data_IF_543376048819
#
_entry.id   IF_543376048819
#
_cell.length_a   1.000
_cell.length_b   1.000
_cell.length_c   1.000
_cell.angle_alpha   90.00
_cell.angle_beta   90.00
_cell.angle_gamma   90.00
#
_symmetry.space_group_name_H-M   'P 1'
#
loop_
_entity.id
_entity.type
_entity.pdbx_description
1 polymer ?
#
# COMPACT_ATOMS: atom_id res chain seq x y z
N UNK A 1 10.68 -13.83 9.02
CA UNK A 1 9.53 -14.73 9.83
C UNK A 1 10.64 -14.38 10.91
N UNK A 2 11.91 -15.15 10.82
CA UNK A 2 12.89 -15.06 12.03
C UNK A 2 13.25 -13.59 12.64
N UNK A 3 13.20 -12.70 11.97
CA UNK A 3 13.69 -11.15 12.24
C UNK A 3 12.58 -10.97 13.47
N UNK A 4 11.22 -10.94 12.92
CA UNK A 4 9.89 -10.11 13.42
C UNK A 4 9.51 -11.04 14.82
N UNK A 5 10.10 -12.77 15.09
CA UNK A 5 10.12 -13.50 16.15
C UNK A 5 11.13 -12.78 16.87
N UNK A 6 12.18 -12.23 16.54
CA UNK A 6 13.25 -11.98 17.33
C UNK A 6 13.07 -10.66 17.59
N UNK A 7 12.51 -9.84 17.49
CA UNK A 7 11.92 -8.66 17.55
C UNK A 7 10.46 -8.52 18.96
N UNK A 8 10.15 -9.42 18.82
CA UNK A 8 8.44 -9.88 19.80
C UNK A 8 9.13 -10.31 20.69
N UNK A 9 10.03 -11.12 20.79
CA UNK A 9 10.93 -11.88 22.00
C UNK A 9 11.64 -11.19 22.64
N UNK A 10 12.07 -9.51 21.97
CA UNK A 10 12.75 -8.34 22.73
C UNK A 10 11.95 -7.51 23.37
N UNK A 11 10.34 -7.52 23.30
CA UNK A 11 9.63 -6.93 23.47
C UNK A 11 9.39 -7.85 25.18
N UNK A 12 8.81 -9.46 24.67
CA UNK A 12 8.11 -9.76 25.81
C UNK A 12 9.57 -9.97 27.09
N UNK A 13 10.29 -9.83 26.74
CA UNK A 13 11.22 -9.95 27.83
C UNK A 13 11.57 -8.93 29.02
N UNK A 14 10.63 -8.51 29.02
CA UNK A 14 10.35 -7.39 30.45
C UNK A 14 11.64 -6.29 30.17
N UNK A 15 12.40 -5.83 29.32
CA UNK A 15 13.55 -4.88 28.83
C UNK A 15 12.33 -3.33 28.83
N UNK A 16 12.38 -2.75 30.23
CA UNK A 16 11.38 -1.42 29.77
C UNK A 16 11.84 -0.98 28.49
N UNK A 17 10.78 -0.23 27.45
CA UNK A 17 10.85 0.26 26.62
C UNK A 17 11.40 1.41 26.69
N UNK A 18 12.55 1.66 26.40
CA UNK A 18 13.22 3.20 26.47
C UNK A 18 12.54 4.40 25.67
N UNK A 19 11.90 5.16 26.80
CA UNK A 19 10.89 6.23 25.96
C UNK A 19 11.49 6.59 24.78
N UNK A 20 11.11 5.96 23.82
CA UNK A 20 11.27 6.55 22.37
C UNK A 20 11.12 8.19 22.17
N UNK A 21 12.36 8.74 22.40
CA UNK A 21 12.22 10.11 21.86
C UNK A 21 12.32 10.55 20.56
N UNK A 22 11.41 10.96 19.95
CA UNK A 22 11.51 11.19 18.20
C UNK A 22 13.07 11.70 18.26
N UNK A 23 13.81 11.66 17.47
CA UNK A 23 15.43 12.46 17.16
C UNK A 23 14.43 13.68 17.04
N UNK A 24 15.57 14.83 17.68
CA UNK A 24 15.31 16.16 17.62
C UNK A 24 16.15 16.49 16.52
N UNK A 25 15.27 16.94 15.24
CA UNK A 25 15.40 17.33 14.14
C UNK A 25 16.27 18.90 14.22
N UNK A 26 17.35 18.94 14.00
CA UNK A 26 18.07 20.42 14.04
C UNK A 26 19.50 20.47 13.34
N UNK A 27 19.71 19.29 12.71
CA UNK A 27 21.20 19.39 12.27
C UNK A 27 21.12 18.85 10.19
N UNK A 28 21.33 19.26 9.32
CA UNK A 28 21.05 19.21 8.17
C UNK A 28 21.79 17.91 7.89
N UNK A 29 22.77 17.73 8.06
CA UNK A 29 23.95 16.20 8.25
C UNK A 29 23.44 15.45 8.74
N UNK A 30 22.68 15.13 10.16
CA UNK A 30 21.96 14.33 10.64
C UNK A 30 20.34 13.68 9.72
N UNK A 31 20.09 14.85 9.09
CA UNK A 31 19.21 14.32 8.24
C UNK A 31 19.87 13.38 7.17
N UNK A 32 20.73 14.25 6.27
CA UNK A 32 21.28 13.29 5.20
C UNK A 32 21.60 11.73 5.61
N UNK A 33 22.50 11.23 6.62
CA UNK A 33 22.87 10.62 7.20
C UNK A 33 21.37 9.35 7.03
N UNK A 34 20.66 9.96 7.68
CA UNK A 34 19.22 8.73 7.94
C UNK A 34 18.61 8.71 6.72
N UNK A 35 18.86 9.61 5.52
CA UNK A 35 17.80 9.05 4.53
C UNK A 35 19.01 8.13 3.35
N UNK A 36 20.31 7.93 3.82
CA UNK A 36 21.33 6.85 3.17
C UNK A 36 21.18 6.00 3.76
N UNK A 37 19.76 5.62 4.91
CA UNK A 37 19.86 4.24 5.78
C UNK A 37 19.54 3.38 4.82
N UNK A 38 19.68 1.81 4.66
CA UNK A 38 19.15 1.22 3.81
C UNK A 38 17.63 0.68 3.71
N UNK A 39 16.96 1.10 4.64
CA UNK A 39 15.47 1.21 5.45
C UNK A 39 14.79 2.49 4.91
N UNK A 40 15.56 3.85 4.54
CA UNK A 40 15.29 5.05 4.40
C UNK A 40 13.91 4.97 3.78
N UNK A 41 13.19 5.80 4.00
CA UNK A 41 11.60 6.26 3.70
C UNK A 41 11.59 7.78 3.50
N UNK A 42 10.96 7.96 2.16
CA UNK A 42 10.70 9.29 1.91
C UNK A 42 9.78 9.93 3.02
N UNK A 43 9.98 11.25 2.82
CA UNK A 43 9.08 12.28 4.06
C UNK A 43 7.72 11.91 3.46
N UNK A 44 7.03 12.21 2.29
CA UNK A 44 6.62 12.18 1.57
C UNK A 44 5.25 10.42 1.44
N UNK A 45 5.97 9.79 1.76
CA UNK A 45 5.59 8.19 1.92
C UNK A 45 4.56 8.01 2.99
N UNK A 46 4.43 8.37 4.29
CA UNK A 46 3.14 8.21 4.58
C UNK A 46 1.53 9.06 4.51
N UNK A 47 2.15 10.34 4.22
CA UNK A 47 1.04 11.45 3.90
C UNK A 47 0.21 10.42 2.19
N UNK A 48 1.41 10.36 2.01
CA UNK A 48 0.85 9.94 0.45
C UNK A 48 0.06 8.54 0.27
N UNK A 49 0.36 7.45 1.30
CA UNK A 49 0.03 6.53 1.15
C UNK A 49 -1.48 6.17 1.96
N UNK A 50 -1.65 7.17 2.85
CA UNK A 50 -3.01 7.74 3.32
C UNK A 50 -4.14 8.35 2.49
N UNK A 51 -3.62 8.71 1.46
CA UNK A 51 -4.32 9.77 0.76
C UNK A 51 -4.82 8.85 -0.30
N UNK A 52 -3.68 8.60 -0.47
CA UNK A 52 -4.43 7.35 -1.48
C UNK A 52 -5.29 6.25 -1.19
N UNK A 53 -4.97 5.47 -0.09
CA UNK A 53 -6.37 4.93 0.97
C UNK A 53 -7.42 5.95 1.14
N UNK A 54 -7.79 7.19 1.08
CA UNK A 54 -8.87 7.64 1.49
C UNK A 54 -9.86 8.33 0.14
N UNK A 55 -8.79 7.84 -0.72
CA UNK A 55 -9.49 8.24 -2.13
C UNK A 55 -10.20 7.26 -2.64
N UNK A 56 -9.50 6.13 -2.64
CA UNK A 56 -9.61 4.70 -2.85
C UNK A 56 -10.87 3.98 -2.31
N UNK A 57 -10.75 4.95 -0.72
CA UNK A 57 -12.36 4.16 -0.33
C UNK A 57 -13.19 4.65 -0.42
N UNK A 58 -13.04 6.10 -0.48
CA UNK A 58 -14.15 7.29 -1.11
C UNK A 58 -14.76 6.75 -2.31
N UNK A 59 -13.67 6.40 -3.25
CA UNK A 59 -14.19 5.91 -4.72
C UNK A 59 -15.47 4.67 -4.32
N UNK A 60 -14.39 3.83 -3.47
CA UNK A 60 -15.79 2.96 -3.34
C UNK A 60 -17.09 3.06 -2.77
N UNK A 61 -16.97 4.39 -1.39
CA UNK A 61 -18.51 4.57 -0.87
C UNK A 61 -19.45 5.44 -1.79
N UNK A 62 -18.29 6.07 -2.27
CA UNK A 62 -19.14 7.81 -2.52
C UNK A 62 -19.59 7.78 -4.02
N UNK A 63 -18.91 7.27 -5.36
CA UNK A 63 -19.18 7.27 -6.29
C UNK A 63 -20.28 6.22 -6.63
N UNK A 64 -20.69 5.47 -6.14
CA UNK A 64 -22.47 4.68 -6.17
C UNK A 64 -23.17 5.54 -5.78
N UNK A 65 -23.20 6.93 -5.11
CA UNK A 65 -24.11 7.53 -4.27
C UNK A 65 -24.39 8.84 -5.71
N UNK A 66 -23.70 8.74 -6.53
CA UNK A 66 -23.83 9.60 -7.58
C UNK A 66 -24.92 9.44 -8.33
N UNK A 67 -26.41 10.27 -8.13
CA UNK A 67 -27.43 10.36 -9.03
C UNK A 67 -27.43 10.09 -10.65
N UNK A 68 -27.58 9.13 -11.24
CA UNK A 68 -27.39 8.59 -12.37
C UNK A 68 -29.29 8.97 -13.24
N UNK A 69 -29.01 10.21 -13.51
CA UNK A 69 -30.06 10.68 -14.63
C UNK A 69 -30.69 9.86 -15.25
N UNK A 70 -32.34 9.46 -15.43
CA UNK A 70 -33.41 8.90 -15.93
C UNK A 70 -33.09 7.49 -15.74
N UNK A 71 -31.84 6.46 -14.87
CA UNK A 71 -31.90 5.11 -14.30
C UNK A 71 -32.90 5.16 -13.63
N UNK A 72 -33.70 4.52 -13.44
CA UNK A 72 -35.10 3.79 -12.87
C UNK A 72 -34.77 2.90 -11.40
N UNK A 73 -35.30 3.88 -10.30
CA UNK A 73 -34.58 2.93 -8.79
C UNK A 73 -34.88 1.17 -8.98
N UNK A 74 -34.17 0.62 -8.85
CA UNK A 74 -34.51 -0.82 -8.84
C UNK A 74 -34.48 -1.24 -7.30
N UNK A 75 -35.67 -2.38 -7.19
CA UNK A 75 -35.80 -2.78 -5.26
C UNK A 75 -34.03 -3.50 -4.93
N UNK A 76 -34.11 -3.90 -4.29
CA UNK A 76 -33.14 -4.26 -3.31
C UNK A 76 -32.89 -5.81 -4.07
N UNK A 77 -32.03 -6.64 -4.18
CA UNK A 77 -32.09 -8.01 -4.94
C UNK A 77 -32.71 -8.95 -3.66
N UNK A 78 -32.00 -8.37 -2.61
CA UNK A 78 -32.29 -9.26 -1.71
C UNK A 78 -32.62 -8.38 -0.06
N UNK A 79 -33.56 -9.59 0.67
CA UNK A 79 -33.52 -8.73 2.39
C UNK A 79 -34.76 -7.78 2.16
N UNK A 80 -35.72 -7.74 1.50
CA UNK A 80 -36.93 -6.92 1.13
C UNK A 80 -37.36 -6.68 2.24
N UNK A 81 -38.17 -7.53 3.38
CA UNK A 81 -38.36 -7.78 4.64
C UNK A 81 -37.61 -7.08 5.54
N UNK A 82 -35.99 -6.56 5.73
CA UNK A 82 -35.65 -6.37 6.33
C UNK A 82 -34.78 -4.83 6.27
N UNK A 83 -35.31 -4.06 7.29
CA UNK A 83 -34.87 -2.45 6.85
C UNK A 83 -33.10 -2.46 6.98
N UNK A 84 -33.14 -1.49 5.99
CA UNK A 84 -31.56 -1.44 5.74
C UNK A 84 -31.14 0.40 5.78
N UNK A 85 -30.12 0.69 6.36
CA UNK A 85 -29.47 2.33 6.02
C UNK A 85 -29.55 2.68 4.98
N UNK A 86 -30.51 4.06 4.93
CA UNK A 86 -30.52 5.02 3.63
C UNK A 86 -28.93 4.74 2.86
N UNK A 87 -28.01 5.68 3.83
CA UNK A 87 -26.50 5.67 3.13
C UNK A 87 -25.97 4.67 2.12
N UNK A 88 -26.60 3.28 2.50
CA UNK A 88 -26.45 1.79 1.78
C UNK A 88 -27.12 1.09 0.59
N UNK A 89 -28.24 2.03 0.66
CA UNK A 89 -29.43 1.62 -0.68
C UNK A 89 -28.43 1.77 -1.98
N UNK A 90 -28.04 2.89 -2.09
CA UNK A 90 -27.12 3.15 -3.50
C UNK A 90 -25.98 2.25 -4.10
N UNK A 91 -25.55 1.87 -3.03
CA UNK A 91 -24.32 0.53 -2.94
C UNK A 91 -24.92 -0.45 -3.18
N UNK A 92 -25.98 -0.93 -2.54
CA UNK A 92 -26.80 -2.49 -2.30
C UNK A 92 -27.82 -2.90 -3.39
N UNK A 93 -28.50 -2.15 -4.13
CA UNK A 93 -29.62 -1.81 -5.11
C UNK A 93 -28.36 -2.29 -6.32
N UNK A 94 -27.69 -1.96 -6.50
CA UNK A 94 -27.03 -2.43 -8.11
C UNK A 94 -25.32 -3.07 -7.58
N UNK A 95 -25.33 -4.05 -7.86
CA UNK A 95 -23.82 -4.54 -7.38
C UNK A 95 -23.07 -4.34 -8.49
N UNK A 96 -23.55 -4.35 -9.74
CA UNK A 96 -22.37 -4.37 -11.12
C UNK A 96 -22.34 -2.72 -11.18
N UNK A 97 -23.38 -2.17 -10.85
CA UNK A 97 -22.54 -0.42 -10.97
C UNK A 97 -21.99 0.01 -10.03
N UNK A 98 -22.04 -0.81 -8.52
CA UNK A 98 -21.00 -0.51 -7.38
C UNK A 98 -19.87 -0.91 -7.62
N UNK A 99 -19.44 -2.18 -8.59
CA UNK A 99 -18.45 -2.49 -8.86
C UNK A 99 -17.89 -1.65 -10.12
N UNK A 100 -18.43 -1.56 -11.17
CA UNK A 100 -18.83 -0.28 -11.98
C UNK A 100 -17.02 0.35 -11.47
N UNK A 101 -18.09 1.38 -10.72
CA UNK A 101 -17.20 2.85 -10.12
C UNK A 101 -16.17 2.38 -9.35
N UNK A 102 -15.84 0.98 -8.50
CA UNK A 102 -15.25 1.10 -7.71
C UNK A 102 -13.70 0.32 -8.75
N UNK A 103 -14.15 -0.28 -9.95
CA UNK A 103 -13.17 0.07 -11.04
C UNK A 103 -12.72 0.68 -11.72
N UNK A 104 -13.81 1.74 -11.93
CA UNK A 104 -13.14 2.95 -12.52
C UNK A 104 -12.19 3.67 -11.56
N UNK A 105 -12.30 3.90 -10.49
CA UNK A 105 -11.95 4.66 -9.17
C UNK A 105 -10.63 3.86 -9.19
N UNK A 106 -10.22 2.85 -9.13
CA UNK A 106 -8.94 2.64 -9.25
C UNK A 106 -8.54 2.25 -10.41
N UNK A 107 -8.98 2.31 -11.48
CA UNK A 107 -8.43 2.28 -13.01
C UNK A 107 -7.54 4.03 -12.98
N UNK A 108 -8.09 4.64 -11.96
CA UNK A 108 -7.32 6.24 -12.11
C UNK A 108 -6.72 6.54 -10.88
N UNK A 109 -6.63 5.50 -9.33
CA UNK A 109 -6.11 6.06 -8.26
C UNK A 109 -5.02 5.10 -8.23
N UNK A 110 -4.86 3.48 -8.74
CA UNK A 110 -4.41 2.80 -8.68
C UNK A 110 -2.67 2.99 -9.72
N UNK A 111 -3.11 3.79 -10.96
CA UNK A 111 -1.84 3.84 -12.00
C UNK A 111 -1.04 4.60 -10.88
N UNK A 112 -1.74 6.01 -10.30
CA UNK A 112 -1.71 7.23 -9.53
C UNK A 112 -0.22 7.25 -8.99
N UNK A 113 -1.22 6.28 -7.78
CA UNK A 113 -0.28 5.51 -6.70
C UNK A 113 1.10 5.07 -7.01
N UNK A 114 1.09 3.65 -8.08
CA UNK A 114 1.81 2.62 -8.52
C UNK A 114 3.17 3.74 -9.62
N UNK A 115 2.49 5.00 -10.27
CA UNK A 115 3.36 6.23 -10.33
C UNK A 115 4.68 6.80 -9.12
N UNK A 116 3.77 6.98 -8.13
CA UNK A 116 4.99 7.39 -6.97
C UNK A 116 5.50 6.31 -6.61
N UNK A 117 4.72 5.06 -6.28
CA UNK A 117 6.39 4.09 -5.89
C UNK A 117 7.14 3.54 -6.90
N UNK A 118 6.74 4.07 -8.21
CA UNK A 118 7.82 3.37 -9.54
C UNK A 118 8.96 4.50 -9.23
N UNK A 119 8.66 5.90 -8.66
CA UNK A 119 9.64 6.94 -8.34
C UNK A 119 9.95 7.00 -7.28
N UNK A 120 9.73 5.98 -6.27
CA UNK A 120 10.66 5.63 -5.02
C UNK A 120 11.27 4.54 -5.24
N UNK A 121 10.80 3.36 -6.23
CA UNK A 121 12.23 2.27 -6.25
C UNK A 121 13.23 2.65 -7.19
N UNK A 122 13.27 3.81 -8.42
CA UNK A 122 13.92 3.73 -9.13
C UNK A 122 14.76 4.81 -8.98
N UNK A 123 14.20 6.23 -7.91
CA UNK A 123 14.87 7.77 -7.79
C UNK A 123 15.38 7.55 -6.00
N UNK A 124 14.86 6.71 -5.32
CA UNK A 124 14.63 6.70 -3.95
C UNK A 124 13.52 8.00 -3.33
N UNK A 125 13.06 8.91 -4.25
CA UNK A 125 12.27 10.07 -4.07
C UNK A 125 10.98 9.70 -4.25
N UNK A 126 9.72 10.13 -3.43
CA UNK A 126 8.47 10.23 -3.36
C UNK A 126 7.39 11.45 -3.99
N UNK A 127 6.91 11.88 -4.68
CA UNK A 127 6.30 13.23 -4.53
C UNK A 127 6.46 14.01 -6.11
N UNK A 128 5.75 15.22 -6.17
CA UNK A 128 5.47 16.01 -7.27
C UNK A 128 6.79 16.13 -7.57
N UNK A 129 7.05 15.47 -9.27
CA UNK A 129 8.02 15.55 -10.00
C UNK A 129 8.19 17.18 -10.41
N UNK A 130 9.51 17.71 -10.45
CA UNK A 130 9.74 18.75 -10.76
C UNK A 130 9.36 19.10 -12.53
N UNK A 131 8.93 20.85 -13.10
CA UNK A 131 8.25 21.03 -13.97
C UNK A 131 9.06 20.78 -15.26
N UNK A 132 10.38 20.57 -14.52
CA UNK A 132 11.66 20.92 -15.89
C UNK A 132 11.56 18.54 -15.59
N UNK A 133 11.59 17.75 -14.86
CA UNK A 133 11.45 16.59 -14.93
C UNK A 133 10.22 15.67 -15.67
N UNK A 134 9.02 17.02 -16.06
CA UNK A 134 7.73 16.64 -16.08
C UNK A 134 7.92 16.58 -17.68
N UNK A 135 8.99 17.79 -18.22
CA UNK A 135 9.27 18.02 -19.45
C UNK A 135 10.28 17.28 -20.21
N UNK A 136 11.09 16.54 -19.49
CA UNK A 136 12.12 15.37 -19.84
C UNK A 136 11.36 14.70 -20.28
N UNK A 137 10.49 14.03 -19.66
CA UNK A 137 9.66 12.51 -19.95
C UNK A 137 10.55 11.31 -19.55
N UNK A 138 9.81 10.55 -19.44
CA UNK A 138 10.56 8.82 -18.74
C UNK A 138 9.99 8.23 -20.60
N UNK A 139 11.11 8.18 -21.30
CA UNK A 139 10.73 7.78 -22.86
C UNK A 139 10.46 5.74 -22.97
N UNK A 140 10.30 4.92 -21.93
CA UNK A 140 10.30 3.85 -21.21
C UNK A 140 8.05 4.36 -20.42
N UNK A 141 8.72 4.68 -19.58
CA UNK A 141 7.39 5.22 -19.32
C UNK A 141 5.30 4.18 -19.73
N UNK A 142 5.31 5.01 -20.75
CA UNK A 142 4.03 4.75 -21.85
C UNK A 142 4.22 3.25 -21.84
N UNK A 143 5.22 2.68 -22.49
CA UNK A 143 5.52 1.27 -22.71
C UNK A 143 5.21 0.54 -21.97
N UNK A 144 5.89 1.15 -20.23
CA UNK A 144 5.86 0.35 -18.85
C UNK A 144 4.65 0.50 -18.80
N UNK A 145 3.45 1.24 -18.91
CA UNK A 145 1.96 1.38 -18.21
C UNK A 145 1.31 0.47 -19.23
N UNK A 146 1.78 0.51 -20.77
CA UNK A 146 0.97 -0.19 -21.70
C UNK A 146 0.95 -1.89 -21.17
N UNK A 147 2.10 -2.24 -21.18
CA UNK A 147 2.99 -3.53 -20.39
C UNK A 147 2.20 -3.96 -19.04
N UNK A 148 2.35 -3.41 -18.22
CA UNK A 148 1.53 -3.04 -16.95
C UNK A 148 0.29 -3.26 -17.06
N UNK A 149 -0.59 -2.56 -17.66
CA UNK A 149 -2.36 -2.94 -18.44
C UNK A 149 -2.56 -3.67 -18.82
N UNK A 150 -1.57 -4.49 -19.97
CA UNK A 150 -1.77 -6.22 -20.59
C UNK A 150 -1.98 -7.09 -19.73
N UNK A 151 -0.55 -6.96 -18.83
CA UNK A 151 -0.26 -8.35 -17.98
C UNK A 151 -1.62 -8.21 -16.86
N UNK A 152 -2.33 -6.63 -16.34
CA UNK A 152 -3.24 -6.92 -15.86
C UNK A 152 -4.88 -7.26 -16.45
N UNK A 153 -4.96 -6.91 -17.45
CA UNK A 153 -5.77 -7.58 -18.21
C UNK A 153 -5.99 -9.18 -18.21
N UNK A 154 -4.81 -10.08 -18.40
CA UNK A 154 -4.66 -11.19 -18.30
C UNK A 154 -4.58 -11.94 -17.16
N UNK A 155 -3.90 -11.43 -15.92
CA UNK A 155 -4.40 -11.39 -14.28
C UNK A 155 -6.05 -11.14 -14.12
N UNK A 156 -6.66 -10.52 -15.03
CA UNK A 156 -7.89 -10.12 -14.85
C UNK A 156 -8.58 -11.47 -15.27
N UNK A 157 -8.48 -11.88 -16.81
CA UNK A 157 -9.08 -13.30 -17.39
C UNK A 157 -8.67 -14.80 -16.26
N UNK A 158 -7.21 -14.54 -15.82
CA UNK A 158 -6.90 -15.81 -15.26
C UNK A 158 -7.66 -15.44 -14.16
N UNK A 159 -7.85 -14.53 -13.13
CA UNK A 159 -8.35 -14.63 -12.24
C UNK A 159 -9.89 -15.10 -12.02
N UNK A 160 -10.68 -14.40 -13.32
CA UNK A 160 -12.04 -14.94 -13.45
C UNK A 160 -12.03 -16.29 -13.25
N UNK A 161 -11.11 -16.80 -14.26
CA UNK A 161 -11.43 -18.25 -14.20
C UNK A 161 -10.75 -18.84 -12.52
N UNK A 162 -10.24 -18.40 -12.20
CA UNK A 162 -9.84 -18.88 -10.47
C UNK A 162 -11.32 -19.26 -9.91
N UNK A 163 -11.82 -17.67 -9.94
CA UNK A 163 -13.18 -17.35 -9.47
C UNK A 163 -14.36 -18.75 -9.59
N UNK A 164 -14.23 -18.96 -11.02
CA UNK A 164 -15.22 -19.69 -11.23
C UNK A 164 -15.39 -20.94 -11.18
N UNK A 165 -13.86 -21.35 -10.21
CA UNK A 165 -13.29 -22.68 -10.15
C UNK A 165 -13.60 -22.83 -8.70
N UNK A 166 -13.38 -21.59 -8.14
CA UNK A 166 -13.78 -21.51 -6.61
C UNK A 166 -15.23 -21.45 -6.53
N UNK A 167 -15.92 -21.65 -7.44
CA UNK A 167 -17.91 -22.01 -6.95
C UNK A 167 -18.47 -20.74 -7.78
N UNK A 168 -18.02 -19.55 -8.47
CA UNK A 168 -18.91 -18.51 -8.84
C UNK A 168 -19.39 -19.24 -10.26
N UNK A 169 -21.19 -19.00 -10.26
CA UNK A 169 -21.86 -19.66 -11.23
C UNK A 169 -21.31 -19.22 -12.63
N UNK A 170 -20.92 -19.59 -13.70
CA UNK A 170 -20.19 -19.54 -14.84
C UNK A 170 -21.04 -18.68 -15.88
N UNK A 171 -22.55 -18.84 -16.13
CA UNK A 171 -23.25 -17.93 -16.49
C UNK A 171 -23.60 -16.98 -16.41
N UNK A 172 -24.47 -17.51 -15.48
CA UNK A 172 -25.59 -16.11 -15.01
C UNK A 172 -24.77 -15.03 -14.18
N UNK A 173 -23.54 -15.18 -13.88
CA UNK A 173 -22.86 -13.97 -13.22
C UNK A 173 -21.64 -13.54 -13.53
N UNK A 174 -21.52 -14.05 -15.02
CA UNK A 174 -20.07 -13.68 -15.64
C UNK A 174 -19.57 -12.05 -15.29
N UNK A 175 -20.83 -10.83 -15.71
CA UNK A 175 -20.36 -9.43 -15.62
C UNK A 175 -19.76 -9.42 -13.69
N UNK A 176 -20.06 -9.57 -13.09
CA UNK A 176 -20.29 -9.82 -11.83
C UNK A 176 -18.79 -10.54 -11.49
N UNK A 177 -18.39 -11.74 -11.64
CA UNK A 177 -17.01 -12.02 -11.47
C UNK A 177 -16.23 -11.66 -12.31
N UNK A 178 -16.07 -11.07 -13.52
CA UNK A 178 -15.26 -10.47 -14.34
C UNK A 178 -14.70 -9.04 -14.13
N UNK A 179 -15.90 -8.24 -13.35
CA UNK A 179 -15.62 -6.92 -12.32
C UNK A 179 -14.83 -7.41 -11.01
N UNK A 180 -14.76 -8.24 -10.39
CA UNK A 180 -14.42 -8.43 -9.36
C UNK A 180 -12.80 -8.80 -9.70
N UNK A 181 -13.00 -10.47 -10.26
CA UNK A 181 -11.14 -10.27 -11.09
C UNK A 181 -10.45 -8.83 -11.58
N UNK A 182 -11.16 -8.30 -12.13
CA UNK A 182 -10.89 -6.99 -12.61
C UNK A 182 -10.21 -5.99 -11.57
N UNK A 183 -11.01 -6.04 -10.50
CA UNK A 183 -10.74 -4.96 -9.26
C UNK A 183 -9.23 -5.74 -8.57
N UNK A 184 -9.42 -7.17 -8.48
CA UNK A 184 -8.82 -7.69 -7.92
C UNK A 184 -6.91 -7.60 -8.61
N UNK A 185 -7.26 -7.75 -10.05
CA UNK A 185 -6.10 -7.53 -10.88
C UNK A 185 -5.61 -6.46 -10.86
N UNK A 186 -6.34 -5.21 -10.57
CA UNK A 186 -5.63 -3.57 -10.27
C UNK A 186 -5.47 -3.40 -9.08
N UNK A 187 -5.78 -4.34 -8.10
CA UNK A 187 -5.05 -4.28 -7.07
C UNK A 187 -3.90 -4.69 -6.52
N UNK A 188 -3.65 -6.42 -7.03
CA UNK A 188 -3.00 -7.01 -6.76
C UNK A 188 -1.51 -7.11 -7.75
N UNK A 189 -1.62 -6.68 -9.07
CA UNK A 189 -0.67 -6.75 -9.60
C UNK A 189 -0.66 -5.84 -10.74
N UNK A 190 -1.34 -4.68 -10.90
CA UNK A 190 -0.98 -3.05 -12.04
C UNK A 190 0.49 -2.50 -11.15
N UNK A 191 -0.27 -2.46 -9.46
CA UNK A 191 1.17 -2.40 -9.30
C UNK A 191 2.23 -2.96 -9.08
N UNK A 192 2.76 -4.06 -8.98
CA UNK A 192 4.11 -4.33 -9.24
C UNK A 192 4.17 -4.57 -10.53
N UNK A 193 3.37 -4.57 -11.67
CA UNK A 193 3.82 -4.73 -13.05
C UNK A 193 4.18 -3.52 -13.27
N UNK A 194 3.84 -2.30 -12.88
CA UNK A 194 4.10 -0.95 -13.42
C UNK A 194 5.57 -0.39 -12.83
N UNK A 195 5.39 -1.10 -11.73
CA UNK A 195 7.22 -0.62 -10.85
C UNK A 195 8.33 -1.20 -11.02
N UNK A 196 7.74 -2.81 -11.18
CA UNK A 196 9.28 -3.88 -11.38
C UNK A 196 9.14 -4.57 -12.82
N UNK A 197 8.14 -4.23 -13.41
CA UNK A 197 8.18 -4.56 -14.70
C UNK A 197 7.23 -5.76 -14.86
N UNK A 198 6.16 -6.54 -15.43
CA UNK A 198 5.63 -7.73 -15.35
C UNK A 198 6.88 -8.80 -15.86
N UNK A 199 6.43 -10.08 -15.20
CA UNK A 199 7.23 -11.47 -15.42
C UNK A 199 7.32 -11.68 -16.73
N UNK A 200 8.14 -12.12 -17.41
CA UNK A 200 8.28 -12.48 -19.08
C UNK A 200 6.92 -13.99 -19.10
N UNK A 201 6.56 -13.84 -19.26
CA UNK A 201 5.31 -14.87 -19.61
C UNK A 201 5.01 -14.83 -21.32
N UNK A 202 4.99 -16.08 -22.16
CA UNK A 202 4.99 -15.25 -23.58
C UNK A 202 3.50 -15.51 -24.12
N UNK A 203 3.04 -14.31 -23.64
CA UNK A 203 1.84 -13.91 -23.22
C UNK A 203 1.83 -12.74 -25.08
N UNK A 204 1.21 -12.90 -25.95
CA UNK A 204 1.08 -12.04 -27.19
C UNK A 204 0.83 -10.32 -26.26
N UNK A 205 1.33 -9.16 -26.88
CA UNK A 205 1.20 -7.92 -27.50
C UNK A 205 1.98 -7.41 -25.67
N UNK A 206 2.66 -8.16 -25.04
CA UNK A 206 3.79 -7.89 -23.83
C UNK A 206 4.88 -7.50 -24.47
N UNK A 207 5.15 -6.40 -24.52
CA UNK A 207 6.57 -6.10 -24.98
C UNK A 207 7.90 -6.41 -24.01
N UNK A 208 8.73 -7.33 -24.05
CA UNK A 208 9.45 -7.56 -22.76
C UNK A 208 10.91 -7.53 -23.55
N UNK A 209 12.10 -6.90 -23.02
CA UNK A 209 13.21 -6.66 -23.39
C UNK A 209 13.84 -8.14 -22.82
N UNK A 210 14.61 -8.87 -23.87
CA UNK A 210 15.07 -9.77 -23.99
C UNK A 210 16.58 -10.54 -22.84
N UNK A 211 17.16 -9.24 -22.43
CA UNK A 211 18.28 -9.24 -21.94
C UNK A 211 18.06 -9.81 -20.68
N UNK A 212 16.63 -9.18 -19.66
CA UNK A 212 16.71 -9.77 -18.04
C UNK A 212 15.30 -10.02 -17.51
N UNK A 213 15.03 -11.14 -18.95
CA UNK A 213 13.81 -11.98 -18.27
C UNK A 213 14.25 -12.79 -17.23
N UNK A 214 15.14 -13.13 -16.94
CA UNK A 214 15.55 -14.61 -15.68
C UNK A 214 15.16 -13.35 -13.94
N UNK A 215 15.95 -12.44 -14.44
CA UNK A 215 16.11 -11.36 -13.39
C UNK A 215 14.54 -11.11 -13.06
N UNK A 216 13.74 -10.21 -13.68
CA UNK A 216 12.49 -10.32 -13.63
C UNK A 216 11.71 -11.19 -12.97
N UNK A 217 11.62 -12.52 -13.44
CA UNK A 217 11.37 -13.49 -13.35
C UNK A 217 11.45 -14.23 -11.47
N UNK A 218 13.19 -14.42 -11.40
CA UNK A 218 13.33 -14.56 -10.16
C UNK A 218 12.73 -13.26 -9.35
N UNK A 219 12.99 -11.48 -9.59
CA UNK A 219 12.23 -11.12 -8.77
C UNK A 219 10.83 -11.12 -7.64
N UNK A 220 9.95 -11.62 -8.87
CA UNK A 220 8.74 -11.86 -8.98
C UNK A 220 8.62 -13.12 -7.43
N UNK A 221 9.18 -14.18 -8.02
CA UNK A 221 8.87 -15.13 -7.54
C UNK A 221 9.43 -15.00 -5.67
N UNK A 222 10.55 -14.28 -5.86
CA UNK A 222 11.63 -13.80 -4.66
C UNK A 222 10.34 -12.81 -3.40
N UNK A 223 9.58 -12.23 -4.18
CA UNK A 223 8.99 -11.23 -3.18
C UNK A 223 7.52 -11.38 -3.20
N UNK A 224 7.00 -12.40 -4.21
CA UNK A 224 5.16 -12.71 -4.24
C UNK A 224 5.62 -14.47 -3.56
N UNK A 225 5.99 -15.07 -4.39
CA UNK A 225 6.10 -16.70 -3.89
C UNK A 225 7.48 -16.83 -2.55
N UNK A 226 8.37 -16.42 -2.26
CA UNK A 226 9.28 -16.46 -1.31
C UNK A 226 8.59 -15.34 -0.03
N UNK A 227 7.99 -14.43 -0.30
CA UNK A 227 7.25 -13.47 0.31
C UNK A 227 8.68 -12.93 1.07
N UNK A 228 9.95 -12.91 0.50
CA UNK A 228 11.02 -12.19 0.54
C UNK A 228 11.84 -10.60 -0.20
N UNK A 229 10.67 -9.91 1.43
CA UNK A 229 11.29 -8.36 0.43
C UNK A 229 12.41 -7.91 1.30
N UNK A 230 12.97 -7.14 0.50
CA UNK A 230 14.82 -6.66 1.04
C UNK A 230 14.73 -5.11 1.14
N UNK A 231 13.64 -4.58 0.45
CA UNK A 231 13.50 -2.75 0.15
C UNK A 231 12.31 -2.89 0.91
N UNK A 232 12.25 -1.40 0.80
CA UNK A 232 11.20 -0.86 1.63
C UNK A 232 9.83 -0.36 0.58
N UNK A 233 10.01 -0.63 -0.75
CA UNK A 233 8.96 -0.04 -1.46
C UNK A 233 8.60 -1.74 -2.13
N UNK A 234 9.47 -2.33 -2.13
CA UNK A 234 9.07 -3.87 -2.27
C UNK A 234 8.21 -4.43 -1.14
N UNK A 235 8.30 -4.02 0.39
CA UNK A 235 7.04 -4.36 1.42
C UNK A 235 5.52 -3.34 0.57
N UNK A 236 5.68 -2.02 0.43
CA UNK A 236 4.69 -1.11 -0.16
C UNK A 236 3.95 -1.84 -1.64
N UNK A 237 4.44 -2.97 -2.30
CA UNK A 237 4.01 -3.75 -3.15
C UNK A 237 3.71 -5.17 -2.67
N UNK A 238 4.03 -5.92 -1.44
CA UNK A 238 3.85 -7.27 -1.46
C UNK A 238 2.62 -7.42 -0.63
N UNK A 239 2.64 -6.51 0.75
CA UNK A 239 1.50 -6.02 1.64
C UNK A 239 0.01 -6.28 1.28
N UNK A 240 0.01 -4.87 0.27
CA UNK A 240 -1.38 -4.79 -0.07
C UNK A 240 -2.00 -5.80 -1.09
N UNK A 241 -1.03 -6.29 -1.42
CA UNK A 241 -1.23 -7.75 -2.77
C UNK A 241 -1.89 -8.85 -1.63
N UNK A 242 -1.24 -8.82 -0.96
CA UNK A 242 -1.70 -10.05 -0.29
C UNK A 242 -2.90 -9.92 0.99
N UNK A 243 -2.95 -8.73 1.32
CA UNK A 243 -4.04 -7.89 2.26
C UNK A 243 -5.52 -7.97 0.94
N UNK A 244 -5.74 -7.49 -0.03
CA UNK A 244 -6.49 -7.85 -1.12
C UNK A 244 -7.02 -9.25 -1.49
N UNK A 245 -6.11 -10.08 -1.77
CA UNK A 245 -6.93 -11.61 -1.60
C UNK A 245 -7.05 -12.15 -0.32
N UNK A 246 -6.28 -11.49 0.73
CA UNK A 246 -7.01 -11.99 2.21
C UNK A 246 -8.40 -12.26 2.75
N UNK A 247 -8.54 -10.53 1.92
CA UNK A 247 -9.68 -9.55 2.26
C UNK A 247 -10.85 -10.26 1.65
N UNK A 248 -10.50 -10.45 -0.06
CA UNK A 248 -11.81 -10.92 -0.86
C UNK A 248 -12.04 -12.36 -0.24
N UNK A 249 -11.40 -12.90 -0.08
CA UNK A 249 -11.68 -14.75 0.74
C UNK A 249 -12.32 -14.31 1.57
N UNK A 250 -12.13 -13.66 2.97
CA UNK A 250 -12.89 -13.14 3.91
C UNK A 250 -14.02 -12.92 3.79
N UNK A 251 -14.39 -12.07 2.33
CA UNK A 251 -15.43 -11.32 2.15
C UNK A 251 -16.14 -12.17 1.27
N UNK A 252 -15.91 -13.61 1.21
CA UNK A 252 -17.07 -14.95 0.58
C UNK A 252 -17.68 -15.11 2.18
N UNK A 253 -16.75 -14.93 3.44
CA UNK A 253 -17.60 -15.58 4.75
C UNK A 253 -18.86 -15.36 4.47
N UNK A 254 -19.24 -13.44 4.50
CA UNK A 254 -20.78 -13.55 4.98
C UNK A 254 -21.35 -14.18 4.09
N UNK A 255 -21.32 -14.22 2.77
CA UNK A 255 -22.02 -14.73 1.58
C UNK A 255 -22.81 -16.57 2.33
N UNK A 256 -21.54 -16.65 2.76
CA UNK A 256 -21.47 -18.52 3.19
C UNK A 256 -22.81 -18.40 4.60
N UNK A 257 -22.66 -17.68 5.54
CA UNK A 257 -23.22 -17.54 6.28
C UNK A 257 -24.96 -17.00 6.53
N UNK A 258 -25.19 -16.30 4.88
CA UNK A 258 -26.83 -15.99 4.70
C UNK A 258 -27.34 -15.13 5.47
N UNK A 259 -27.23 -14.11 6.11
CA UNK A 259 -27.89 -13.33 6.85
C UNK A 259 -28.93 -12.79 6.35
N UNK A 260 -29.19 -13.12 4.81
CA UNK A 260 -30.27 -12.81 3.67
C UNK A 260 -30.55 -10.94 3.98
N UNK A 261 -29.50 -10.34 3.41
CA UNK A 261 -29.31 -8.65 3.69
C UNK A 261 -28.72 -8.30 2.35
N UNK A 262 -29.33 -7.12 1.71
CA UNK A 262 -28.73 -6.78 0.23
C UNK A 262 -27.44 -6.37 0.45
N UNK A 263 -26.97 -5.99 1.35
CA UNK A 263 -25.28 -5.75 1.32
C UNK A 263 -24.33 -7.35 1.36
N UNK A 264 -24.94 -8.74 1.67
CA UNK A 264 -24.60 -9.56 1.33
C UNK A 264 -24.38 -10.30 -0.18
N UNK A 265 -25.16 -9.24 -1.01
CA UNK A 265 -25.39 -9.56 -2.95
C UNK A 265 -23.81 -9.73 -3.60
N UNK A 266 -23.82 -11.15 -4.30
CA UNK A 266 -22.36 -11.23 -5.13
C UNK A 266 -22.33 -10.31 -5.59
N UNK A 267 -21.06 -9.55 -6.33
CA UNK A 267 -19.54 -9.76 -5.53
C UNK A 267 -19.61 -8.37 -4.97
N UNK A 268 -20.53 -8.08 -4.17
CA UNK A 268 -20.06 -6.77 -3.18
C UNK A 268 -19.33 -7.05 -1.89
N UNK A 269 -19.54 -8.11 -1.18
CA UNK A 269 -18.74 -8.28 -0.21
C UNK A 269 -17.83 -9.00 -0.35
N UNK A 270 -16.70 -9.63 -1.19
CA UNK A 270 -15.75 -9.97 -1.84
C UNK A 270 -14.97 -8.87 -2.49
N UNK A 271 -15.57 -7.77 -2.83
CA UNK A 271 -14.89 -6.75 -3.38
C UNK A 271 -14.62 -6.01 -2.27
N UNK A 272 -16.02 -5.61 -1.39
CA UNK A 272 -15.38 -4.90 -0.26
C UNK A 272 -14.64 -4.99 0.85
N UNK A 273 -14.63 -6.91 1.33
CA UNK A 273 -13.15 -7.34 1.53
C UNK A 273 -12.32 -7.33 1.05
N UNK A 274 -11.91 -7.23 -0.62
CA UNK A 274 -10.49 -7.02 -1.42
C UNK A 274 -10.39 -5.20 -0.75
N UNK A 275 -11.14 -4.30 -1.08
CA UNK A 275 -10.75 -3.20 -0.53
C UNK A 275 -10.39 -2.77 0.64
N UNK A 276 -10.57 -3.45 1.76
CA UNK A 276 -10.78 -3.87 3.48
C UNK A 276 -9.38 -4.05 3.30
N UNK A 277 -8.85 -5.66 2.65
CA UNK A 277 -7.69 -6.11 2.47
C UNK A 277 -6.58 -5.53 1.78
N UNK A 278 -6.40 -4.87 1.05
CA UNK A 278 -5.76 -3.83 0.65
C UNK A 278 -5.64 -2.35 1.19
N UNK A 279 -6.17 -2.08 1.57
CA UNK A 279 -6.46 -1.10 3.13
C UNK A 279 -4.89 -1.39 4.14
N UNK A 280 -5.71 -2.41 4.77
CA UNK A 280 -5.05 -2.73 6.12
C UNK A 280 -3.58 -3.26 5.75
N UNK A 281 -3.27 -4.19 4.51
CA UNK A 281 -2.11 -5.06 4.18
C UNK A 281 -1.08 -3.29 3.65
N UNK A 282 -1.71 -1.93 2.80
CA UNK A 282 -0.95 -0.72 2.66
C UNK A 282 -0.50 0.15 4.39
N UNK A 283 -1.17 -0.45 5.03
CA UNK A 283 -1.32 0.26 6.50
C UNK A 283 -0.50 -0.44 7.09
N UNK A 284 -0.16 -1.98 7.13
CA UNK A 284 0.81 -2.92 7.47
C UNK A 284 2.24 -2.54 7.23
N UNK A 285 2.31 -2.51 5.62
CA UNK A 285 3.40 -1.81 4.90
C UNK A 285 3.80 -0.71 5.08
N UNK A 286 3.09 0.65 5.52
CA UNK A 286 3.52 1.31 6.07
C UNK A 286 4.45 1.14 7.82
N UNK A 287 3.43 0.46 8.66
CA UNK A 287 4.22 0.27 9.90
C UNK A 287 5.33 -0.56 10.16
N UNK A 288 5.39 -1.68 9.09
CA UNK A 288 6.47 -2.36 8.70
C UNK A 288 8.18 -1.79 8.37
N UNK A 289 7.89 -0.51 7.14
CA UNK A 289 8.73 0.22 6.96
C UNK A 289 8.86 1.32 8.09
N UNK A 290 7.81 1.73 8.97
CA UNK A 290 8.06 2.41 9.76
C UNK A 290 9.45 1.84 10.82
N UNK A 291 8.67 0.21 11.58
CA UNK A 291 9.55 -0.33 12.31
C UNK A 291 11.10 -0.46 11.69
N UNK A 292 11.39 -0.91 10.68
CA UNK A 292 12.80 -1.27 10.44
C UNK A 292 13.44 0.10 10.49
N UNK A 293 12.54 1.19 9.57
CA UNK A 293 13.56 2.47 9.65
C UNK A 293 13.89 2.69 11.24
N UNK A 294 12.95 2.80 12.39
CA UNK A 294 13.74 3.51 13.78
C UNK A 294 14.32 2.38 14.12
N UNK A 295 14.10 1.00 14.08
CA UNK A 295 15.11 -0.23 14.45
C UNK A 295 16.58 0.08 14.16
N UNK A 296 16.66 0.50 12.88
CA UNK A 296 17.73 0.99 12.41
C UNK A 296 18.88 2.50 12.60
N UNK A 297 18.23 3.44 12.75
CA UNK A 297 18.13 4.39 13.72
C UNK A 297 18.68 3.84 15.18
N UNK A 298 18.02 3.08 15.44
CA UNK A 298 18.25 3.02 17.21
C UNK A 298 19.31 1.91 17.15
N UNK A 299 19.70 1.44 16.67
CA UNK A 299 21.04 0.67 16.03
C UNK A 299 22.22 1.89 16.48
N UNK A 300 21.82 2.15 15.14
CA UNK A 300 23.33 3.44 14.82
C UNK A 300 23.61 4.12 15.93
N UNK A 301 22.33 4.45 17.06
CA UNK A 301 22.65 5.29 18.28
C UNK A 301 23.47 4.36 19.52
N UNK A 302 23.00 3.05 19.36
CA UNK A 302 23.61 1.98 19.81
C UNK A 302 24.85 1.64 19.66
N UNK A 303 25.21 1.52 18.68
CA UNK A 303 26.65 1.24 18.20
C UNK A 303 27.91 1.98 18.79
N UNK A 304 27.67 3.36 19.05
CA UNK A 304 28.79 4.22 19.31
C UNK A 304 29.64 4.91 18.30
N UNK A 305 29.54 4.41 16.74
CA UNK A 305 30.42 4.68 15.86
C UNK A 305 30.89 6.24 16.23
N UNK A 306 32.21 6.56 16.35
CA UNK A 306 32.82 7.45 17.08
C UNK A 306 32.60 8.95 15.83
N UNK A 307 31.36 9.60 15.68
CA UNK A 307 30.80 10.55 14.20
C UNK A 307 29.43 10.74 14.99
N UNK A 308 29.04 12.07 15.52
CA UNK A 308 28.49 12.49 15.17
C UNK A 308 27.03 11.97 16.20
N UNK A 309 27.42 12.17 17.53
CA UNK A 309 26.09 12.11 18.59
C UNK A 309 26.60 13.64 19.28
N UNK A 310 25.47 14.34 18.83
CA UNK A 310 25.23 15.77 19.50
C UNK A 310 24.63 15.69 20.81
N UNK A 311 24.76 14.76 21.81
CA UNK A 311 24.36 14.46 23.21
C UNK A 311 25.75 14.48 23.94
N UNK A 312 26.84 14.82 23.00
CA UNK A 312 28.22 15.49 23.84
C UNK A 312 28.42 16.67 24.41
N UNK A 313 27.53 17.52 23.22
CA UNK A 313 27.71 19.47 23.24
C UNK A 313 26.35 19.85 23.97
N UNK A 314 25.42 19.17 23.73
CA UNK A 314 24.03 19.97 24.59
C UNK A 314 24.56 19.55 26.02
N UNK A 315 25.16 18.71 26.48
CA UNK A 315 25.61 18.22 27.83
C UNK A 315 26.97 19.55 28.38
N UNK A 316 27.62 19.37 27.41
CA UNK A 316 28.77 20.07 27.77
C UNK A 316 28.22 21.84 27.55
N UNK A 317 27.87 22.22 26.70
CA UNK A 317 27.09 23.17 26.65
C UNK A 317 26.31 23.86 27.87
N UNK A 318 25.56 23.10 28.09
CA UNK A 318 25.14 23.30 29.59
C UNK A 318 24.92 23.16 30.89
N UNK A 319 26.53 22.51 31.14
CA UNK A 319 27.51 22.39 32.38
C UNK A 319 28.53 23.63 32.08
N UNK A 320 29.23 24.52 31.02
CA UNK A 320 29.61 25.59 30.96
C UNK A 320 29.27 26.63 31.50
N UNK A 321 27.35 26.53 30.81
CA UNK A 321 26.29 27.73 30.99
C UNK A 321 25.87 27.49 32.92
N UNK A 322 25.88 26.42 33.05
CA UNK A 322 25.64 26.33 34.52
C UNK A 322 26.88 26.41 35.99
N UNK A 323 28.22 25.96 35.23
CA UNK A 323 29.67 26.72 35.59
C UNK A 323 29.66 28.31 35.95
N UNK A 324 29.48 28.58 34.75
CA UNK A 324 29.22 30.39 33.85
C UNK A 324 28.21 31.22 35.24
N UNK A 325 27.07 30.86 35.57
CA UNK A 325 26.22 30.86 36.25
C UNK A 325 26.48 31.15 37.73
N UNK A 326 27.12 29.92 38.42
CA UNK A 326 27.38 29.89 39.45
C UNK A 326 28.98 31.08 39.92
N UNK A 327 29.25 31.17 38.70
CA UNK A 327 30.82 31.95 39.37
C UNK A 327 30.35 33.58 39.01
N UNK A 328 28.91 33.79 38.26
CA UNK A 328 28.71 35.43 38.69
C UNK A 328 27.95 35.44 40.24
N UNK A 329 27.70 34.40 40.35
CA UNK A 329 27.11 34.71 41.70
C UNK A 329 27.56 34.24 43.26
N UNK A 330 28.91 33.86 42.57
CA UNK A 330 29.92 33.71 44.08
C UNK A 330 30.64 35.21 43.94
N UNK A 331 30.09 36.55 43.30
CA UNK A 331 31.19 37.53 43.14
C UNK A 331 30.02 38.86 43.69
N UNK A 332 29.33 38.93 44.00
CA UNK A 332 28.46 39.73 44.80
C UNK A 332 28.48 39.92 46.04
N UNK A 333 28.83 38.85 47.10
CA UNK A 333 29.43 38.95 48.67
C UNK A 333 30.51 38.86 48.81
#
# INVERSE_FOLDING_TARGET
MATIFKALKNIASGNRPRKLHPPSFSDDSTELELLSLPNAIPKQYPPLILIHLILLSAAFVLLPQTPIPNLPISPPTRGLDKPQHPFLAPITTRPVLTLTWACLGAILLVPWWAGSLRQWAHNGTLGSRSVQERLEGDPHKQRDIWNASIFTVYTALALHGVIILFGAPFIQYVQHTALLALLLALYTTFPPAYVLGPPRLGLPFLSASASNAIVQNDLWVRIFAERNTRNPPERALLYPTYGAFLGAWCGVIPIGLDWDRPWQAYPLTPAAGASLGYITGALLALGANLLFFFAEADRLDSSGTPGSLAKGDTKKKKRKEREQKKKLFTKED
#
